data_IF_137754577833
#
_entry.id   IF_137754577833
#
_cell.length_a   1.000
_cell.length_b   1.000
_cell.length_c   1.000
_cell.angle_alpha   90.00
_cell.angle_beta   90.00
_cell.angle_gamma   90.00
#
_symmetry.space_group_name_H-M   'P 1'
#
loop_
_entity.id
_entity.type
_entity.pdbx_description
1 polymer ?
#
# COMPACT_ATOMS: atom_id res chain seq x y z
N UNK A 1 19.54 14.69 -8.42
CA UNK A 1 20.64 14.35 -6.89
C UNK A 1 20.92 13.02 -6.62
N UNK A 2 21.53 12.22 -6.08
CA UNK A 2 21.86 11.19 -5.70
C UNK A 2 21.14 11.13 -4.15
N UNK A 3 19.97 10.59 -4.05
CA UNK A 3 19.16 10.71 -2.78
C UNK A 3 20.09 10.70 -1.49
N UNK A 4 21.06 9.04 -1.68
CA UNK A 4 21.87 8.83 -0.67
C UNK A 4 23.42 9.84 -0.41
N UNK A 5 23.81 10.43 -1.20
CA UNK A 5 24.53 11.83 -1.50
C UNK A 5 23.83 12.80 -0.88
N UNK A 6 23.24 12.98 -0.99
CA UNK A 6 22.13 14.52 -0.63
C UNK A 6 21.80 13.78 0.98
N UNK A 7 21.19 12.76 1.42
CA UNK A 7 20.87 12.53 2.73
C UNK A 7 22.60 12.36 3.60
N UNK A 8 23.40 12.16 3.26
CA UNK A 8 25.01 12.30 3.75
C UNK A 8 25.49 13.42 4.15
N UNK A 9 24.71 14.57 2.68
CA UNK A 9 25.11 15.97 3.42
C UNK A 9 24.25 16.04 4.30
N UNK A 10 23.40 16.23 4.67
CA UNK A 10 22.37 16.60 5.48
C UNK A 10 22.54 16.29 6.86
N UNK A 11 22.96 15.01 6.78
CA UNK A 11 23.53 14.34 8.43
C UNK A 11 24.57 15.32 8.64
N UNK A 12 25.74 15.83 7.81
CA UNK A 12 26.73 16.66 8.28
C UNK A 12 25.91 18.27 9.41
N UNK A 13 25.16 18.54 8.02
CA UNK A 13 24.45 19.66 8.86
C UNK A 13 23.54 19.28 10.09
N UNK A 14 22.93 18.31 9.53
CA UNK A 14 21.93 18.15 11.06
C UNK A 14 22.83 17.71 12.77
N UNK A 15 23.96 17.07 12.07
CA UNK A 15 24.57 17.34 13.17
C UNK A 15 25.64 18.16 13.59
N UNK A 16 25.97 18.84 12.80
CA UNK A 16 26.26 20.49 13.48
C UNK A 16 25.50 21.36 14.23
N UNK A 17 24.14 21.39 13.69
CA UNK A 17 22.78 21.93 14.29
C UNK A 17 22.60 21.54 15.70
N UNK A 18 22.71 19.94 15.63
CA UNK A 18 22.51 19.61 16.95
C UNK A 18 23.55 19.80 18.00
N UNK A 19 24.89 19.52 17.87
CA UNK A 19 26.33 19.95 18.46
C UNK A 19 26.38 21.63 18.72
N UNK A 20 25.67 22.57 18.13
CA UNK A 20 25.79 23.63 18.47
C UNK A 20 24.68 24.26 19.16
N UNK A 21 23.69 23.62 19.05
CA UNK A 21 22.61 23.41 20.58
C UNK A 21 22.53 23.21 21.88
N UNK A 22 23.41 21.87 21.65
CA UNK A 22 24.06 21.33 22.76
C UNK A 22 24.89 22.13 23.75
N UNK A 23 26.11 22.56 23.03
CA UNK A 23 26.91 23.39 23.39
C UNK A 23 26.34 24.68 24.16
N UNK A 24 25.52 25.51 23.38
CA UNK A 24 24.72 26.61 23.70
C UNK A 24 23.91 26.60 25.26
N UNK A 25 23.37 24.99 25.13
CA UNK A 25 22.40 24.64 26.42
C UNK A 25 23.36 24.51 27.89
N UNK A 26 24.56 24.06 27.44
CA UNK A 26 25.86 23.99 28.13
C UNK A 26 25.86 22.51 28.29
N UNK A 27 25.61 21.67 27.44
CA UNK A 27 25.63 20.05 27.16
C UNK A 27 27.27 19.62 26.91
N UNK A 28 27.38 18.25 27.26
CA UNK A 28 28.25 17.28 26.88
C UNK A 28 28.28 17.22 25.68
N UNK A 29 29.45 17.92 24.78
CA UNK A 29 29.35 17.52 23.06
C UNK A 29 29.87 15.90 23.22
N UNK A 30 30.56 15.52 23.85
CA UNK A 30 30.99 13.83 23.69
C UNK A 30 29.81 12.85 24.46
N UNK A 31 28.31 13.35 24.65
CA UNK A 31 27.54 12.71 24.76
C UNK A 31 26.70 12.41 23.27
N UNK A 32 27.15 11.68 22.88
CA UNK A 32 26.28 11.01 21.70
C UNK A 32 25.47 10.78 21.71
N UNK A 33 24.62 9.94 22.90
CA UNK A 33 23.34 9.77 23.05
C UNK A 33 22.40 11.14 23.48
N UNK A 34 22.57 11.89 23.93
CA UNK A 34 22.02 13.25 23.74
C UNK A 34 21.84 13.84 22.80
N UNK A 35 23.11 14.12 22.40
CA UNK A 35 23.52 14.88 21.21
C UNK A 35 21.68 14.00 20.10
N UNK A 36 21.72 12.44 19.63
CA UNK A 36 21.17 12.02 18.99
C UNK A 36 19.28 12.71 19.00
N UNK A 37 19.21 12.23 20.68
CA UNK A 37 17.93 12.18 20.92
C UNK A 37 17.47 13.90 20.73
N UNK A 38 18.68 14.86 20.86
CA UNK A 38 18.07 16.46 20.71
C UNK A 38 17.17 16.62 19.31
N UNK A 39 17.32 15.73 18.19
CA UNK A 39 17.17 15.61 16.97
C UNK A 39 16.13 14.93 16.54
N UNK A 40 15.42 13.96 17.83
CA UNK A 40 14.18 13.50 17.44
C UNK A 40 13.09 14.33 17.55
N UNK A 41 11.98 13.75 17.36
CA UNK A 41 10.85 14.33 17.29
C UNK A 41 10.97 15.75 16.83
N UNK A 42 11.62 16.30 15.43
CA UNK A 42 11.35 17.95 15.41
C UNK A 42 11.75 17.62 13.89
N UNK A 43 12.11 18.94 13.22
CA UNK A 43 11.82 19.52 11.70
C UNK A 43 13.22 20.41 11.94
N UNK A 44 14.12 20.12 10.97
CA UNK A 44 15.28 20.74 10.21
C UNK A 44 14.89 21.33 9.32
N UNK A 45 14.50 22.65 9.35
CA UNK A 45 14.33 23.53 7.71
C UNK A 45 15.42 23.29 6.83
N UNK A 46 15.16 23.34 5.47
CA UNK A 46 16.11 24.00 4.94
C UNK A 46 17.76 22.95 4.11
N UNK A 47 17.27 21.92 5.07
CA UNK A 47 18.53 20.93 3.84
C UNK A 47 18.53 20.72 2.33
N UNK A 48 20.02 20.49 2.22
CA UNK A 48 19.36 19.93 0.67
C UNK A 48 18.88 19.17 -0.02
N UNK A 49 17.96 18.20 0.88
CA UNK A 49 16.84 17.38 0.63
C UNK A 49 15.53 17.94 0.95
N UNK A 50 15.48 19.30 1.11
CA UNK A 50 14.46 19.70 1.67
C UNK A 50 14.12 19.84 3.39
N UNK A 51 13.22 19.98 3.64
CA UNK A 51 13.25 19.41 5.44
C UNK A 51 13.26 18.28 5.66
N UNK A 52 13.56 18.38 6.96
CA UNK A 52 13.88 17.33 7.63
C UNK A 52 13.41 16.34 8.51
N UNK A 53 12.24 15.82 8.71
CA UNK A 53 11.45 15.40 10.19
C UNK A 53 11.95 14.42 10.03
N UNK A 54 12.24 14.34 11.71
CA UNK A 54 12.76 12.96 12.13
C UNK A 54 11.60 12.55 13.16
N UNK A 55 11.20 11.34 13.37
CA UNK A 55 9.92 11.10 14.51
C UNK A 55 10.65 10.44 15.76
N UNK A 56 9.42 10.21 16.00
CA UNK A 56 9.88 10.27 17.96
C UNK A 56 10.86 8.53 17.91
N UNK A 57 10.79 8.00 17.06
CA UNK A 57 11.81 6.36 17.32
C UNK A 57 13.26 7.05 16.19
N UNK A 58 13.38 8.45 15.71
CA UNK A 58 14.61 8.43 15.37
C UNK A 58 14.45 8.73 13.86
N UNK A 59 13.73 8.20 13.10
CA UNK A 59 13.61 8.05 12.10
C UNK A 59 13.08 9.06 10.90
N UNK A 60 13.86 9.02 9.90
CA UNK A 60 13.53 10.35 8.98
C UNK A 60 11.82 10.01 8.17
N UNK A 61 11.28 10.71 8.52
CA UNK A 61 9.91 10.82 7.64
C UNK A 61 10.38 10.89 6.12
N UNK A 62 9.77 10.32 5.37
CA UNK A 62 10.64 9.78 4.10
C UNK A 62 9.21 10.87 2.91
N UNK A 63 9.50 11.71 2.37
CA UNK A 63 8.68 12.08 1.02
C UNK A 63 8.88 11.46 -0.13
N UNK A 64 7.85 10.90 -1.03
CA UNK A 64 7.69 10.33 -2.25
C UNK A 64 6.89 11.22 -3.37
N UNK A 65 7.62 10.84 -4.59
CA UNK A 65 6.80 11.37 -5.50
C UNK A 65 6.53 10.48 -6.34
N UNK A 66 5.39 10.49 -6.61
CA UNK A 66 4.69 10.01 -7.86
C UNK A 66 5.02 10.21 -8.74
N UNK A 67 4.88 9.26 -9.82
CA UNK A 67 5.29 9.76 -11.35
C UNK A 67 4.68 8.87 -12.20
N UNK A 68 4.38 10.16 -13.20
CA UNK A 68 3.25 8.92 -14.07
C UNK A 68 3.92 9.24 -15.40
N UNK A 69 3.58 8.37 -16.81
CA UNK A 69 3.90 8.40 -18.05
C UNK A 69 2.73 9.64 -18.90
N UNK A 70 3.76 10.60 -19.13
CA UNK A 70 2.56 11.46 -20.27
C UNK A 70 2.88 10.47 -21.64
N UNK A 71 1.53 10.43 -22.12
CA UNK A 71 1.15 9.44 -23.18
C UNK A 71 1.67 10.43 -24.35
N UNK A 72 1.82 11.85 -24.44
CA UNK A 72 2.14 12.49 -26.23
C UNK A 72 3.62 12.51 -26.08
N UNK A 73 4.76 12.58 -24.80
CA UNK A 73 6.24 12.76 -24.96
C UNK A 73 6.88 11.58 -24.35
N UNK A 74 5.95 10.26 -24.03
CA UNK A 74 6.49 8.61 -23.27
C UNK A 74 7.46 8.82 -22.34
N UNK A 75 7.26 10.32 -21.65
CA UNK A 75 8.31 10.29 -20.71
C UNK A 75 7.54 10.34 -19.10
N UNK A 76 8.63 10.08 -18.00
CA UNK A 76 8.22 10.04 -16.67
C UNK A 76 8.22 11.23 -16.24
N UNK A 77 6.80 11.54 -15.61
CA UNK A 77 6.74 13.21 -15.16
C UNK A 77 5.93 12.94 -13.88
N UNK A 78 6.26 14.22 -12.51
CA UNK A 78 6.23 14.06 -11.42
C UNK A 78 4.26 14.55 -11.36
N UNK A 79 3.65 13.63 -10.98
CA UNK A 79 2.13 14.26 -10.66
C UNK A 79 1.31 14.58 -9.12
N UNK A 80 2.12 13.64 -8.72
CA UNK A 80 1.85 14.30 -7.06
C UNK A 80 3.27 13.82 -5.80
N UNK A 81 3.34 14.90 -4.71
CA UNK A 81 3.94 14.37 -3.82
C UNK A 81 3.55 14.00 -2.24
N UNK A 82 3.93 12.58 -1.97
CA UNK A 82 3.44 12.19 -0.66
C UNK A 82 4.61 13.01 0.71
N UNK A 83 3.92 13.44 1.25
CA UNK A 83 4.93 14.65 2.48
C UNK A 83 4.73 13.23 3.98
N UNK A 84 5.88 12.43 4.03
CA UNK A 84 5.43 11.77 5.12
C UNK A 84 5.55 11.91 6.59
N UNK A 85 5.92 13.65 6.61
CA UNK A 85 5.89 14.33 8.12
C UNK A 85 4.43 14.36 8.52
N UNK A 86 3.87 15.23 7.06
CA UNK A 86 2.30 15.41 7.46
C UNK A 86 1.40 14.15 7.14
N UNK A 87 2.25 12.99 6.26
CA UNK A 87 0.90 11.81 6.23
C UNK A 87 -0.27 12.27 5.09
N UNK A 88 0.63 13.35 3.96
CA UNK A 88 -0.46 14.05 3.30
C UNK A 88 0.03 13.88 1.63
N UNK A 89 -0.80 13.32 1.02
CA UNK A 89 -1.26 13.09 -0.47
C UNK A 89 -1.23 14.56 -1.24
N UNK A 90 -0.31 15.07 -1.52
CA UNK A 90 -0.51 15.95 -2.71
C UNK A 90 -0.49 16.15 -4.31
N UNK A 91 -1.55 16.88 -4.65
CA UNK A 91 -1.41 16.63 -6.37
C UNK A 91 -1.21 17.50 -6.70
N UNK A 92 0.17 17.77 -7.89
CA UNK A 92 0.20 19.39 -8.45
C UNK A 92 -1.17 19.58 -9.04
N UNK A 93 -1.04 20.65 -9.23
CA UNK A 93 -1.82 21.54 -10.19
C UNK A 93 -1.91 21.02 -11.48
N UNK A 94 -3.14 20.75 -11.91
CA UNK A 94 -3.08 20.68 -13.87
C UNK A 94 -2.66 19.19 -14.53
N UNK A 95 -2.75 18.08 -13.25
CA UNK A 95 -1.76 16.64 -13.23
C UNK A 95 -3.03 15.73 -12.58
N UNK A 96 -3.60 14.93 -13.53
CA UNK A 96 -4.08 13.58 -12.96
C UNK A 96 -3.51 12.23 -13.42
N UNK A 97 -3.67 11.44 -12.33
CA UNK A 97 -3.21 9.99 -13.17
C UNK A 97 -3.64 9.83 -14.35
N UNK A 98 -3.13 9.21 -15.55
CA UNK A 98 -3.28 8.86 -16.71
C UNK A 98 -3.24 7.49 -17.07
N UNK A 99 -5.01 7.02 -16.55
CA UNK A 99 -5.40 5.84 -16.61
C UNK A 99 -5.38 5.04 -18.43
N UNK A 100 -4.67 4.62 -18.68
CA UNK A 100 -5.20 4.05 -20.30
C UNK A 100 -6.40 4.07 -20.79
N UNK A 101 -7.01 4.78 -21.87
CA UNK A 101 -8.64 4.48 -22.31
C UNK A 101 -9.50 5.44 -22.03
N UNK A 102 -8.80 5.92 -20.70
CA UNK A 102 -10.00 7.30 -19.92
C UNK A 102 -10.93 6.72 -18.95
N UNK A 103 -10.76 5.25 -18.79
CA UNK A 103 -11.77 4.79 -17.47
C UNK A 103 -11.93 4.86 -16.26
N UNK A 104 -10.65 5.17 -16.03
CA UNK A 104 -9.98 5.34 -14.41
C UNK A 104 -9.33 4.38 -13.56
N UNK A 105 -8.85 4.18 -13.13
CA UNK A 105 -8.13 2.78 -12.11
C UNK A 105 -8.62 1.54 -12.44
N UNK A 106 -7.86 0.21 -12.70
CA UNK A 106 -8.50 -1.05 -12.84
C UNK A 106 -9.17 -1.04 -11.53
N UNK A 107 -9.72 -2.44 -11.49
CA UNK A 107 -10.00 -2.96 -10.29
C UNK A 107 -8.87 -3.39 -9.09
N UNK A 108 -8.59 -3.63 -7.85
CA UNK A 108 -7.24 -3.87 -7.75
C UNK A 108 -7.37 -5.70 -7.56
N UNK A 109 -8.50 -5.59 -7.60
CA UNK A 109 -8.99 -7.43 -7.89
C UNK A 109 -9.94 -7.94 -9.34
N UNK A 110 -9.47 -8.75 -9.88
CA UNK A 110 -10.08 -9.04 -11.29
C UNK A 110 -11.39 -9.39 -10.81
N UNK A 111 -12.71 -9.16 -11.94
CA UNK A 111 -13.95 -9.87 -11.22
C UNK A 111 -13.97 -11.27 -10.92
N UNK A 112 -13.00 -11.72 -11.95
CA UNK A 112 -13.25 -13.83 -11.87
C UNK A 112 -11.80 -14.13 -10.67
N UNK A 113 -11.65 -13.14 -9.76
CA UNK A 113 -10.20 -13.32 -8.83
C UNK A 113 -8.97 -13.52 -9.93
N UNK A 114 -7.77 -13.52 -8.67
CA UNK A 114 -6.48 -13.52 -9.63
C UNK A 114 -6.52 -15.21 -10.22
N UNK A 115 -7.35 -16.12 -10.01
CA UNK A 115 -7.28 -17.06 -10.60
C UNK A 115 -8.33 -17.80 -11.47
N UNK A 116 -9.36 -17.04 -11.61
CA UNK A 116 -10.34 -17.25 -12.33
C UNK A 116 -11.56 -18.07 -11.81
N UNK A 117 -11.52 -17.93 -10.60
CA UNK A 117 -12.24 -18.99 -9.24
C UNK A 117 -13.33 -18.53 -8.60
N UNK A 118 -13.41 -16.95 -8.42
CA UNK A 118 -14.43 -16.11 -8.00
C UNK A 118 -15.70 -16.77 -7.84
N UNK A 119 -16.67 -16.57 -6.82
CA UNK A 119 -17.75 -17.59 -6.73
C UNK A 119 -18.98 -17.05 -7.83
N UNK A 120 -18.42 -15.69 -8.05
CA UNK A 120 -19.51 -14.78 -9.21
C UNK A 120 -19.25 -14.81 -10.62
N UNK A 121 -18.16 -15.92 -10.71
CA UNK A 121 -17.55 -16.62 -12.22
C UNK A 121 -17.62 -18.35 -12.42
N UNK A 122 -17.82 -18.60 -11.26
CA UNK A 122 -17.70 -19.96 -11.26
C UNK A 122 -19.29 -20.55 -12.00
N UNK A 123 -19.52 -21.39 -12.15
CA UNK A 123 -20.68 -21.76 -13.22
C UNK A 123 -21.80 -22.52 -11.86
N UNK A 124 -23.14 -21.69 -11.42
CA UNK A 124 -23.79 -22.46 -10.27
C UNK A 124 -23.85 -23.78 -10.58
N UNK A 125 -23.46 -24.64 -9.77
CA UNK A 125 -23.91 -26.14 -9.87
C UNK A 125 -24.54 -26.38 -10.02
N UNK A 126 -25.28 -26.28 -11.33
CA UNK A 126 -26.41 -26.99 -11.84
C UNK A 126 -26.53 -28.51 -11.11
N UNK A 127 -27.15 -28.07 -9.73
CA UNK A 127 -27.96 -29.63 -9.62
C UNK A 127 -28.79 -29.92 -10.52
N UNK A 128 -28.49 -30.22 -11.32
CA UNK A 128 -29.29 -31.46 -12.58
C UNK A 128 -30.77 -31.66 -11.66
N UNK A 129 -31.84 -31.60 -12.00
CA UNK A 129 -32.76 -32.30 -11.74
C UNK A 129 -32.72 -33.41 -11.31
N UNK A 130 -32.01 -34.40 -12.38
CA UNK A 130 -31.72 -35.65 -12.43
C UNK A 130 -30.98 -36.44 -11.09
N UNK A 131 -29.98 -35.30 -10.61
CA UNK A 131 -28.96 -35.70 -9.70
C UNK A 131 -30.14 -35.65 -7.54
N UNK A 132 -31.40 -35.42 -8.44
CA UNK A 132 -32.51 -35.31 -7.14
C UNK A 132 -33.59 -36.19 -7.81
N UNK A 133 -33.99 -36.45 -9.04
CA UNK A 133 -35.01 -37.31 -9.15
C UNK A 133 -34.53 -38.75 -9.30
N UNK A 134 -33.02 -39.02 -9.57
CA UNK A 134 -32.66 -40.04 -9.59
C UNK A 134 -32.85 -41.15 -8.07
N UNK A 135 -31.66 -40.54 -7.46
CA UNK A 135 -31.87 -41.32 -5.82
C UNK A 135 -33.73 -41.52 -5.09
N UNK A 136 -34.61 -40.22 -5.49
CA UNK A 136 -35.99 -40.23 -4.99
C UNK A 136 -35.93 -41.68 -5.85
N UNK A 137 -36.33 -41.77 -6.79
CA UNK A 137 -37.00 -43.00 -8.11
C UNK A 137 -36.44 -44.08 -7.41
N UNK A 138 -35.26 -44.39 -7.00
CA UNK A 138 -34.12 -45.65 -6.55
C UNK A 138 -34.90 -45.74 -5.09
N UNK A 139 -34.82 -45.00 -4.23
CA UNK A 139 -35.82 -45.10 -2.95
C UNK A 139 -37.51 -45.87 -2.93
N UNK A 140 -38.23 -44.74 -3.82
CA UNK A 140 -39.55 -45.47 -3.68
C UNK A 140 -39.30 -46.82 -4.49
N UNK A 141 -39.18 -46.89 -5.39
CA UNK A 141 -38.40 -49.00 -6.20
C UNK A 141 -38.63 -49.75 -5.05
N UNK A 142 -37.08 -49.26 -4.20
CA UNK A 142 -36.89 -50.21 -3.07
C UNK A 142 -37.67 -50.07 -2.06
N UNK A 143 -38.36 -48.94 -1.77
CA UNK A 143 -39.80 -49.00 -0.54
C UNK A 143 -40.89 -49.77 -1.04
N UNK A 144 -41.38 -49.61 -2.30
CA UNK A 144 -42.23 -50.20 -3.13
C UNK A 144 -41.93 -51.89 -2.85
N UNK A 145 -41.15 -52.34 -3.34
CA UNK A 145 -40.10 -53.66 -3.54
C UNK A 145 -40.41 -54.37 -1.97
N UNK A 146 -40.03 -53.39 -0.79
CA UNK A 146 -40.13 -54.24 0.67
C UNK A 146 -41.49 -54.03 0.75
N UNK A 147 -42.04 -53.17 0.80
CA UNK A 147 -43.67 -53.79 1.22
C UNK A 147 -44.32 -54.76 0.22
N UNK A 148 -44.33 -54.95 -0.99
CA UNK A 148 -44.44 -56.14 -1.91
C UNK A 148 -43.78 -57.35 -1.10
N UNK A 149 -42.52 -57.29 -0.61
CA UNK A 149 -42.17 -58.96 -0.05
C UNK A 149 -42.82 -58.88 1.23
N UNK A 150 -43.21 -57.72 2.05
CA UNK A 150 -43.82 -58.10 3.36
C UNK A 150 -45.11 -58.31 3.32
N UNK A 151 -46.21 -57.74 2.65
CA UNK A 151 -47.55 -58.04 2.36
C UNK A 151 -47.94 -59.03 1.20
N UNK A 152 -47.11 -60.17 0.81
CA UNK A 152 -47.31 -61.51 0.59
C UNK A 152 -46.53 -62.70 1.38
#
# INVERSE_FOLDING_TARGET
INPIVGSFYDCVLLYAYSLNKTLSEGGNPKNGRALARQIWNSTFPGGLTGDISINENGDREADYTLNDLDPETGIMTPIATFFGSRQMYDKLDDHEIHWPGNVGPPLDVPICGFTGNAPECMPIAMISALNIILPVLVAVSVVGSLIGVFAY
#
